data_IF_597259337252
#
_entry.id   IF_597259337252
#
_cell.length_a   1.000
_cell.length_b   1.000
_cell.length_c   1.000
_cell.angle_alpha   90.00
_cell.angle_beta   90.00
_cell.angle_gamma   90.00
#
_symmetry.space_group_name_H-M   'P 1'
#
loop_
_entity.id
_entity.type
_entity.pdbx_description
1 polymer ?
#
# COMPACT_ATOMS: atom_id res chain seq x y z
N UNK A 1 88.33 -16.52 -14.17
CA UNK A 1 88.43 -15.01 -14.73
C UNK A 1 87.68 -14.30 -15.58
N UNK A 2 87.29 -13.02 -15.59
CA UNK A 2 85.82 -12.12 -16.06
C UNK A 2 84.73 -11.78 -14.56
N UNK A 3 85.35 -11.31 -13.88
CA UNK A 3 85.43 -9.78 -14.66
C UNK A 3 83.43 -9.19 -13.89
N UNK A 4 83.60 -8.46 -12.51
CA UNK A 4 82.56 -8.03 -12.44
C UNK A 4 81.82 -6.75 -13.07
N UNK A 5 80.09 -6.64 -13.00
CA UNK A 5 79.45 -5.37 -13.15
C UNK A 5 78.21 -4.81 -11.77
N UNK A 6 79.11 -4.01 -10.82
CA UNK A 6 77.54 -3.53 -9.87
C UNK A 6 76.89 -2.65 -10.88
N UNK A 7 75.16 -2.50 -10.88
CA UNK A 7 74.65 -1.25 -11.19
C UNK A 7 73.93 -0.99 -9.95
N UNK A 8 74.40 0.16 -9.47
CA UNK A 8 73.59 0.92 -8.02
C UNK A 8 71.98 1.03 -7.94
N UNK A 9 72.06 1.11 -6.57
CA UNK A 9 70.60 1.37 -5.82
C UNK A 9 69.79 2.38 -6.39
N UNK A 10 68.64 1.78 -6.89
CA UNK A 10 67.98 3.33 -6.62
C UNK A 10 66.26 2.64 -5.62
N UNK A 11 66.36 2.85 -4.71
CA UNK A 11 65.05 2.61 -4.19
C UNK A 11 63.81 3.52 -4.89
N UNK A 12 62.97 2.77 -5.36
CA UNK A 12 61.48 2.88 -6.25
C UNK A 12 61.01 2.58 -4.83
N UNK A 13 60.05 3.30 -3.83
CA UNK A 13 59.26 3.55 -2.74
C UNK A 13 57.91 3.58 -3.43
N UNK A 14 56.81 2.92 -2.94
CA UNK A 14 55.48 3.36 -2.88
C UNK A 14 54.10 3.36 -3.61
N UNK A 15 53.34 2.94 -4.28
CA UNK A 15 52.20 2.92 -3.52
C UNK A 15 51.00 2.29 -3.92
N UNK A 16 50.63 0.95 -3.20
CA UNK A 16 49.74 0.51 -3.44
C UNK A 16 48.20 1.26 -3.50
N UNK A 17 47.24 1.43 -4.14
CA UNK A 17 46.04 2.25 -3.91
C UNK A 17 45.29 1.34 -3.46
N UNK A 18 44.93 1.52 -2.64
CA UNK A 18 43.62 1.26 -1.63
C UNK A 18 42.94 1.91 -2.74
N UNK A 19 41.98 0.61 -3.09
CA UNK A 19 40.52 0.36 -3.62
C UNK A 19 40.06 1.02 -2.16
N UNK A 20 39.41 2.02 -2.49
CA UNK A 20 38.11 2.24 -1.82
C UNK A 20 37.17 2.33 -1.88
N UNK A 21 36.04 1.05 -1.14
CA UNK A 21 34.70 1.28 -1.45
C UNK A 21 33.77 2.15 -0.99
N UNK A 22 33.92 3.02 -1.94
CA UNK A 22 32.58 3.74 -1.30
C UNK A 22 31.47 3.30 -1.01
N UNK A 23 30.99 3.22 -0.04
CA UNK A 23 29.45 2.44 0.44
C UNK A 23 28.70 3.64 -0.44
N UNK A 24 28.08 3.50 -1.27
CA UNK A 24 26.75 4.55 -1.53
C UNK A 24 26.11 3.79 -0.55
N UNK A 25 26.05 5.17 0.76
CA UNK A 25 24.79 5.37 1.71
C UNK A 25 23.59 5.67 0.36
N UNK A 26 22.43 5.07 0.34
CA UNK A 26 21.10 5.22 0.01
C UNK A 26 20.88 6.40 1.71
N UNK A 27 20.95 7.39 1.31
CA UNK A 27 20.16 8.58 2.01
C UNK A 27 18.73 8.05 2.37
N UNK A 28 18.52 7.48 3.18
CA UNK A 28 17.17 7.85 3.82
C UNK A 28 16.99 9.39 3.92
N UNK A 29 16.34 9.42 2.68
CA UNK A 29 15.67 11.19 2.54
C UNK A 29 14.67 10.75 3.31
N UNK A 30 14.96 11.95 4.35
CA UNK A 30 13.87 12.06 5.49
C UNK A 30 12.39 12.31 4.48
N UNK A 31 11.61 11.50 4.53
CA UNK A 31 10.13 12.10 4.42
C UNK A 31 9.64 13.19 4.24
N UNK A 32 9.62 14.60 3.48
CA UNK A 32 9.08 15.59 3.74
C UNK A 32 8.01 15.45 4.76
N UNK A 33 7.58 16.29 5.40
CA UNK A 33 6.20 16.32 6.76
C UNK A 33 5.14 16.08 5.86
N UNK A 34 4.51 15.54 6.03
CA UNK A 34 3.15 15.19 5.72
C UNK A 34 2.07 16.52 5.57
N UNK A 35 1.70 16.58 4.90
CA UNK A 35 0.84 18.27 4.84
C UNK A 35 -0.65 18.07 5.52
N UNK A 36 -0.65 18.65 6.60
CA UNK A 36 -1.88 18.51 7.16
C UNK A 36 -3.26 19.35 6.62
N UNK A 37 -4.28 19.12 7.56
CA UNK A 37 -5.72 19.30 6.67
C UNK A 37 -5.90 20.75 8.01
N UNK A 38 -6.77 21.68 7.34
CA UNK A 38 -6.90 22.35 8.75
C UNK A 38 -7.98 22.14 9.84
N UNK A 39 -8.33 22.36 10.94
CA UNK A 39 -8.69 21.52 12.17
C UNK A 39 -10.63 21.03 11.63
N UNK A 40 -10.58 22.58 10.80
CA UNK A 40 -12.42 22.13 10.60
C UNK A 40 -12.47 21.46 9.40
N UNK A 41 -11.44 20.83 8.45
CA UNK A 41 -11.84 19.78 7.82
C UNK A 41 -11.18 18.77 8.36
N UNK A 42 -10.71 18.72 9.26
CA UNK A 42 -10.23 17.46 10.11
C UNK A 42 -11.26 16.40 10.83
N UNK A 43 -12.25 17.56 11.29
CA UNK A 43 -13.36 17.51 12.10
C UNK A 43 -14.37 16.52 10.67
N UNK A 44 -14.53 17.41 9.60
CA UNK A 44 -15.59 16.87 8.86
C UNK A 44 -15.14 15.33 8.21
N UNK A 45 -14.24 15.58 8.17
CA UNK A 45 -13.44 13.79 7.62
C UNK A 45 -14.04 13.03 8.41
N UNK A 46 -13.42 13.48 10.09
CA UNK A 46 -13.86 12.16 11.20
C UNK A 46 -15.37 11.94 11.01
N UNK A 47 -16.13 12.71 10.77
CA UNK A 47 -17.30 13.01 10.78
C UNK A 47 -17.91 12.03 9.50
N UNK A 48 -17.33 12.43 8.45
CA UNK A 48 -17.38 11.42 7.41
C UNK A 48 -17.36 9.95 7.27
N UNK A 49 -15.72 9.68 7.82
CA UNK A 49 -15.40 8.56 7.71
C UNK A 49 -16.15 7.77 9.39
N UNK A 50 -16.98 8.41 9.87
CA UNK A 50 -17.71 7.32 11.17
C UNK A 50 -18.66 7.26 10.47
N UNK A 51 -19.48 8.25 9.48
CA UNK A 51 -20.94 7.54 8.87
C UNK A 51 -20.37 6.42 7.64
N UNK A 52 -19.51 7.05 6.82
CA UNK A 52 -18.69 5.68 6.14
C UNK A 52 -18.62 4.39 6.57
N UNK A 53 -18.33 4.30 7.52
CA UNK A 53 -17.56 2.78 8.49
C UNK A 53 -18.87 2.01 8.99
N UNK A 54 -20.43 2.68 9.05
CA UNK A 54 -21.38 1.96 9.37
C UNK A 54 -22.26 1.42 8.16
N UNK A 55 -22.72 0.10 8.60
CA UNK A 55 -23.39 -0.27 7.49
C UNK A 55 -24.78 -0.08 7.82
N UNK A 56 -25.43 0.87 6.91
CA UNK A 56 -26.82 1.30 6.13
C UNK A 56 -28.26 0.59 5.82
N UNK A 57 -27.76 -0.76 5.48
CA UNK A 57 -28.67 -1.64 5.20
C UNK A 57 -28.49 -3.15 5.62
N UNK A 58 -28.92 -3.65 6.46
CA UNK A 58 -27.97 -4.64 7.14
C UNK A 58 -28.32 -5.69 6.89
N UNK A 59 -29.54 -6.18 5.75
CA UNK A 59 -29.43 -8.00 4.96
C UNK A 59 -30.33 -7.38 3.87
N UNK A 60 -29.37 -6.97 3.00
CA UNK A 60 -30.06 -7.26 1.50
C UNK A 60 -30.38 -8.65 1.07
N UNK A 61 -30.91 -9.08 -0.16
CA UNK A 61 -30.29 -10.20 -0.43
C UNK A 61 -29.85 -10.43 -1.09
N UNK A 62 -29.39 -11.38 -1.37
CA UNK A 62 -27.75 -11.29 -2.23
C UNK A 62 -27.78 -11.42 -3.49
N UNK A 63 -27.11 -10.16 -4.21
CA UNK A 63 -26.88 -9.89 -5.83
C UNK A 63 -25.53 -10.03 -6.02
N UNK A 64 -25.35 -10.90 -6.76
CA UNK A 64 -23.57 -11.64 -7.08
C UNK A 64 -23.04 -10.27 -7.91
N UNK A 65 -23.80 -10.57 -9.00
CA UNK A 65 -22.95 -8.84 -9.81
C UNK A 65 -23.08 -7.64 -9.23
N UNK A 66 -23.87 -7.39 -8.82
CA UNK A 66 -24.19 -6.36 -7.61
C UNK A 66 -23.04 -5.98 -6.60
N UNK A 67 -22.98 -7.20 -5.73
CA UNK A 67 -22.38 -7.23 -4.99
C UNK A 67 -20.60 -6.89 -5.31
N UNK A 68 -20.42 -7.42 -6.34
CA UNK A 68 -18.79 -7.59 -6.83
C UNK A 68 -18.53 -6.16 -7.82
N UNK A 69 -19.51 -5.65 -8.17
CA UNK A 69 -19.18 -4.48 -8.86
C UNK A 69 -19.21 -3.31 -7.99
N UNK A 70 -20.04 -3.50 -6.71
CA UNK A 70 -20.14 -2.55 -5.77
C UNK A 70 -18.52 -2.48 -4.77
N UNK A 71 -18.08 -4.02 -4.51
CA UNK A 71 -16.94 -3.94 -4.07
C UNK A 71 -15.84 -3.54 -4.82
N UNK A 72 -15.89 -3.52 -6.03
CA UNK A 72 -14.33 -3.71 -6.96
C UNK A 72 -14.38 -2.48 -6.86
N UNK A 73 -15.40 -1.68 -6.92
CA UNK A 73 -15.75 -0.20 -7.30
C UNK A 73 -14.90 0.63 -5.81
N UNK A 74 -15.43 0.48 -4.98
CA UNK A 74 -15.21 0.48 -3.91
C UNK A 74 -13.72 0.47 -3.15
N UNK A 75 -13.11 -0.80 -3.23
CA UNK A 75 -11.45 -0.89 -3.62
C UNK A 75 -10.79 -0.02 -4.46
N UNK A 76 -11.04 0.29 -5.60
CA UNK A 76 -10.32 0.88 -7.22
C UNK A 76 -10.37 2.15 -6.63
N UNK A 77 -11.54 2.53 -6.05
CA UNK A 77 -11.09 4.16 -5.42
C UNK A 77 -10.56 3.99 -4.18
N UNK A 78 -10.31 3.62 -3.36
CA UNK A 78 -9.62 3.45 -2.16
C UNK A 78 -8.20 3.46 -2.82
N UNK A 79 -8.05 2.56 -3.82
CA UNK A 79 -6.18 2.82 -4.76
C UNK A 79 -6.47 3.88 -5.07
N UNK A 80 -7.23 4.55 -5.87
CA UNK A 80 -6.75 5.59 -6.42
C UNK A 80 -6.76 7.23 -5.56
N UNK A 81 -7.75 7.11 -4.83
CA UNK A 81 -7.40 8.03 -3.73
C UNK A 81 -6.08 7.85 -2.46
N UNK A 82 -5.72 6.37 -2.70
CA UNK A 82 -4.77 6.55 -1.68
C UNK A 82 -3.42 7.26 -2.56
N UNK A 83 -3.28 6.83 -3.74
CA UNK A 83 -2.41 6.80 -4.68
C UNK A 83 -2.33 8.14 -4.77
N UNK A 84 -3.08 9.32 -5.06
CA UNK A 84 -3.77 10.78 -5.23
C UNK A 84 -2.98 11.09 -3.51
N UNK A 85 -3.30 11.20 -2.31
CA UNK A 85 -2.78 11.26 -1.25
C UNK A 85 -1.51 11.08 -0.82
N UNK A 86 -1.05 9.71 -1.57
CA UNK A 86 0.62 9.75 -1.81
C UNK A 86 1.15 11.19 -2.48
N UNK A 87 1.16 11.17 -3.56
CA UNK A 87 1.45 12.43 -4.36
C UNK A 87 1.29 13.47 -4.13
N UNK A 88 -0.11 13.84 -3.46
CA UNK A 88 -0.29 15.52 -2.80
C UNK A 88 0.57 15.43 -2.14
N UNK A 89 0.79 14.68 -0.70
CA UNK A 89 1.73 14.69 0.62
C UNK A 89 1.38 14.49 1.50
N UNK A 90 -0.05 14.08 1.42
CA UNK A 90 -1.35 13.70 2.61
C UNK A 90 -1.41 12.08 3.36
N UNK A 91 -0.28 11.20 2.81
CA UNK A 91 0.01 10.27 2.86
C UNK A 91 1.33 9.77 2.88
N UNK A 92 1.95 8.67 3.23
CA UNK A 92 3.82 8.95 3.65
C UNK A 92 3.56 7.82 2.89
N UNK A 93 4.87 7.41 2.24
CA UNK A 93 5.25 6.24 1.18
C UNK A 93 4.93 4.51 2.31
N UNK A 94 5.50 4.83 3.48
CA UNK A 94 5.44 3.37 4.62
C UNK A 94 3.47 3.16 4.32
N UNK A 95 2.86 4.19 4.96
CA UNK A 95 1.43 4.08 5.10
C UNK A 95 0.87 3.72 3.83
N UNK A 96 0.89 3.97 2.43
CA UNK A 96 0.60 3.80 1.58
C UNK A 96 0.89 2.04 0.99
N UNK A 97 2.27 1.52 1.29
CA UNK A 97 2.95 0.52 1.00
C UNK A 97 2.59 -0.43 1.55
N UNK A 98 1.83 -0.21 3.27
CA UNK A 98 1.60 -1.11 4.22
C UNK A 98 0.18 -1.15 3.97
N UNK A 99 -1.03 -0.36 2.98
CA UNK A 99 -2.39 -0.88 2.82
C UNK A 99 -2.70 -1.33 1.76
N UNK A 100 -1.61 -1.11 0.64
CA UNK A 100 -2.31 -1.00 -1.20
C UNK A 100 -1.92 -2.76 -1.22
N UNK A 101 -1.11 -3.73 -0.24
CA UNK A 101 -1.03 -4.49 -0.99
C UNK A 101 -1.99 -5.74 -0.61
N UNK A 102 -2.81 -5.24 0.23
CA UNK A 102 -3.85 -5.98 1.07
C UNK A 102 -5.38 -5.48 -0.33
N UNK A 103 -5.47 -4.28 -0.61
CA UNK A 103 -6.27 -4.12 -1.26
C UNK A 103 -6.26 -4.73 -2.82
N UNK A 104 -5.31 -4.89 -3.06
CA UNK A 104 -5.07 -5.53 -4.57
C UNK A 104 -5.33 -6.73 -3.91
N UNK A 105 -5.00 -7.57 -3.18
CA UNK A 105 -5.42 -9.09 -2.74
C UNK A 105 -6.71 -8.72 -2.80
N UNK A 106 -7.90 -8.30 -2.42
CA UNK A 106 -8.77 -8.30 -2.03
C UNK A 106 -9.69 -8.17 -3.64
N UNK A 107 -9.18 -7.34 -4.58
CA UNK A 107 -9.49 -7.06 -6.02
C UNK A 107 -9.26 -8.55 -6.50
N UNK A 108 -8.39 -9.40 -6.46
CA UNK A 108 -7.88 -10.41 -7.09
C UNK A 108 -8.72 -11.59 -7.10
N UNK A 109 -10.03 -11.59 -5.76
CA UNK A 109 -10.63 -12.82 -5.53
C UNK A 109 -11.86 -11.69 -5.62
N UNK A 110 -12.48 -10.92 -5.46
CA UNK A 110 -13.88 -10.14 -5.47
C UNK A 110 -14.37 -10.28 -7.20
N UNK A 111 -14.85 -11.97 -7.55
CA UNK A 111 -15.17 -12.18 -8.57
C UNK A 111 -16.33 -12.52 -8.44
N UNK A 112 -17.32 -12.50 -9.43
CA UNK A 112 -19.23 -13.77 -9.44
C UNK A 112 -18.92 -15.13 -9.08
N UNK A 113 -18.01 -15.14 -9.27
CA UNK A 113 -17.11 -17.14 -9.20
C UNK A 113 -16.97 -17.17 -7.61
N UNK A 114 -16.45 -16.23 -6.88
CA UNK A 114 -16.17 -16.31 -5.86
C UNK A 114 -17.26 -16.17 -5.05
N UNK A 115 -18.31 -15.03 -5.42
CA UNK A 115 -19.24 -14.47 -4.68
C UNK A 115 -20.16 -15.54 -4.85
N UNK A 116 -20.95 -17.07 -5.52
CA UNK A 116 -21.86 -17.98 -5.66
C UNK A 116 -21.06 -18.96 -4.54
N UNK A 117 -19.33 -19.10 -4.51
CA UNK A 117 -18.90 -20.32 -4.06
C UNK A 117 -18.52 -19.67 -2.46
N UNK A 118 -18.79 -18.70 -2.15
CA UNK A 118 -18.87 -17.96 -0.73
C UNK A 118 -19.59 -18.47 0.18
N UNK A 119 -19.08 -18.60 1.25
CA UNK A 119 -19.82 -19.00 2.56
C UNK A 119 -18.88 -18.41 3.80
N UNK A 120 -19.78 -18.49 4.71
CA UNK A 120 -19.47 -17.89 5.93
C UNK A 120 -19.24 -16.34 6.10
N UNK A 121 -18.29 -15.42 6.54
CA UNK A 121 -18.12 -14.27 7.04
C UNK A 121 -17.74 -13.39 5.35
N UNK A 122 -17.56 -14.43 4.33
CA UNK A 122 -17.24 -13.79 2.93
C UNK A 122 -18.63 -13.36 2.27
N UNK A 123 -19.64 -14.38 1.79
CA UNK A 123 -20.84 -14.71 1.68
C UNK A 123 -21.62 -13.21 2.82
N UNK A 124 -21.52 -13.33 3.89
CA UNK A 124 -22.27 -12.43 4.44
C UNK A 124 -21.51 -10.61 3.90
N UNK A 125 -20.19 -11.01 3.53
CA UNK A 125 -19.27 -9.31 2.71
C UNK A 125 -20.13 -9.42 1.49
N UNK A 126 -20.52 -10.27 0.98
CA UNK A 126 -21.13 -9.87 -0.73
C UNK A 126 -22.42 -9.73 -0.11
N UNK A 127 -23.13 -10.09 0.42
CA UNK A 127 -24.65 -9.93 1.25
C UNK A 127 -24.73 -8.26 1.08
N UNK A 128 -24.07 -8.16 2.23
CA UNK A 128 -23.69 -6.69 2.58
C UNK A 128 -23.16 -5.65 1.28
N UNK A 129 -22.50 -6.57 0.26
CA UNK A 129 -22.48 -5.14 -0.71
C UNK A 129 -23.16 -5.37 -1.95
N UNK A 130 -24.53 -6.10 -1.74
CA UNK A 130 -25.85 -6.27 -2.28
C UNK A 130 -26.26 -4.92 -2.30
N UNK A 131 -26.28 -3.70 -1.58
CA UNK A 131 -26.94 -2.60 -0.98
C UNK A 131 -25.85 -1.79 -2.03
N UNK A 132 -26.58 -0.18 -2.43
CA UNK A 132 -25.73 0.85 -3.33
C UNK A 132 -25.47 1.74 -2.27
N UNK A 133 -26.00 1.38 -0.60
CA UNK A 133 -25.81 2.06 0.25
C UNK A 133 -24.75 2.18 1.20
N UNK A 134 -24.01 0.66 1.01
CA UNK A 134 -23.13 -0.05 1.63
C UNK A 134 -22.10 0.68 1.22
N UNK A 135 -21.06 0.69 2.13
CA UNK A 135 -19.63 0.87 1.72
C UNK A 135 -18.57 0.38 2.24
N UNK A 136 -17.84 -0.38 1.34
CA UNK A 136 -16.66 -1.44 1.38
C UNK A 136 -16.00 -1.66 2.61
N UNK A 137 -15.99 -0.49 3.15
CA UNK A 137 -14.65 -0.92 4.11
C UNK A 137 -15.89 -0.76 5.35
N UNK A 138 -17.34 -0.48 5.64
CA UNK A 138 -18.35 -1.32 6.63
C UNK A 138 -18.02 -2.38 6.56
N UNK A 139 -18.53 -3.24 5.78
CA UNK A 139 -19.38 -4.31 5.04
C UNK A 139 -17.86 -5.21 5.61
N UNK A 140 -16.58 -4.70 4.98
CA UNK A 140 -15.18 -5.35 5.33
C UNK A 140 -15.48 -5.64 6.87
N UNK A 141 -15.41 -4.53 7.52
CA UNK A 141 -15.34 -4.36 8.94
C UNK A 141 -16.33 -5.18 9.52
N UNK A 142 -17.43 -5.07 9.02
CA UNK A 142 -18.55 -6.13 9.92
C UNK A 142 -18.52 -7.37 9.38
N UNK A 143 -18.10 -8.48 7.93
CA UNK A 143 -17.66 -9.36 7.71
C UNK A 143 -16.04 -9.50 7.20
N UNK A 144 -15.53 -9.58 7.99
CA UNK A 144 -13.82 -9.97 7.71
C UNK A 144 -13.63 -11.29 7.20
N UNK A 145 -12.97 -11.23 5.77
CA UNK A 145 -12.88 -12.43 5.57
C UNK A 145 -11.08 -12.08 4.89
N UNK A 146 -9.82 -13.14 4.98
CA UNK A 146 -8.58 -13.61 4.09
C UNK A 146 -8.89 -13.19 2.59
N UNK A 147 -8.76 -12.31 1.85
CA UNK A 147 -9.04 -12.55 0.44
C UNK A 147 -8.04 -14.30 -0.25
#
# INVERSE_FOLDING_TARGET
>A
MASARRIPRTLVRLALPVLSLTSAAAGAQADAPLRTLPAQVQADVAAIAEHLSSVQEAAPALDCDKAVENARWGVDTMLEVSGKNLRSGYLSQAAYDAATPALEALLAVLTVQDCHAATGARRDFYQCMSSDYNHVYACGKAHPFEP
#
